data_IF_424183444163
#
_entry.id   IF_424183444163
#
_cell.length_a   1.000
_cell.length_b   1.000
_cell.length_c   1.000
_cell.angle_alpha   90.00
_cell.angle_beta   90.00
_cell.angle_gamma   90.00
#
_symmetry.space_group_name_H-M   'P 1'
#
loop_
_entity.id
_entity.type
_entity.pdbx_description
1 polymer ?
#
# COMPACT_ATOMS: atom_id res chain seq x y z
N UNK A 1 -1.88 15.60 -25.57
CA UNK A 1 -2.19 14.58 -27.02
C UNK A 1 -0.81 13.29 -27.54
N UNK A 2 0.03 14.49 -28.13
CA UNK A 2 1.42 13.90 -28.55
C UNK A 2 1.68 12.85 -27.61
N UNK A 3 1.89 13.06 -26.00
CA UNK A 3 2.55 11.90 -25.45
C UNK A 3 1.58 10.85 -24.96
N UNK A 4 0.57 11.05 -25.51
CA UNK A 4 -0.09 9.72 -25.27
C UNK A 4 -0.45 8.52 -26.49
N UNK A 5 -0.09 9.83 -27.29
CA UNK A 5 0.03 8.75 -28.74
C UNK A 5 1.11 8.10 -28.97
N UNK A 6 2.49 8.20 -28.32
CA UNK A 6 3.62 7.85 -28.17
C UNK A 6 4.03 7.02 -27.37
N UNK A 7 2.91 7.10 -26.31
CA UNK A 7 2.91 6.32 -25.24
C UNK A 7 2.07 4.24 -25.47
N UNK A 8 0.73 4.87 -26.38
CA UNK A 8 0.27 3.43 -26.87
C UNK A 8 1.26 3.03 -28.15
N UNK A 9 1.85 3.64 -28.97
CA UNK A 9 2.62 2.98 -30.03
C UNK A 9 3.75 2.34 -29.39
N UNK A 10 3.90 2.89 -27.75
CA UNK A 10 5.47 2.41 -27.44
C UNK A 10 4.79 0.99 -27.04
N UNK A 11 3.93 1.16 -26.40
CA UNK A 11 3.17 -0.46 -25.82
C UNK A 11 3.10 -1.46 -26.59
N UNK A 12 2.32 -0.62 -28.12
CA UNK A 12 2.50 -1.66 -28.88
C UNK A 12 3.70 -2.55 -30.06
N UNK A 13 4.35 -1.34 -29.75
CA UNK A 13 5.68 -1.63 -30.61
C UNK A 13 6.76 -2.88 -29.80
N UNK A 14 6.12 -2.68 -28.34
CA UNK A 14 6.36 -3.66 -27.47
C UNK A 14 5.92 -4.80 -27.05
N UNK A 15 4.39 -5.30 -27.69
CA UNK A 15 3.88 -5.99 -27.95
C UNK A 15 3.84 -7.13 -28.74
N UNK A 16 4.55 -6.52 -29.95
CA UNK A 16 5.00 -7.10 -31.45
C UNK A 16 5.75 -7.59 -31.17
N UNK A 17 7.17 -6.56 -30.77
CA UNK A 17 8.49 -7.35 -30.43
C UNK A 17 8.65 -8.59 -29.51
N UNK A 18 7.85 -8.28 -28.30
CA UNK A 18 8.17 -9.48 -27.41
C UNK A 18 7.02 -10.34 -27.33
N UNK A 19 5.99 -10.16 -27.32
CA UNK A 19 4.88 -11.26 -27.96
C UNK A 19 4.69 -12.43 -27.01
N UNK A 20 4.24 -11.72 -25.54
CA UNK A 20 4.74 -11.94 -24.11
C UNK A 20 3.23 -13.14 -24.21
N UNK A 21 3.42 -14.43 -23.24
CA UNK A 21 2.14 -15.40 -23.18
C UNK A 21 1.39 -14.96 -21.62
N UNK A 22 1.96 -13.81 -21.29
CA UNK A 22 0.48 -13.15 -19.94
C UNK A 22 0.97 -11.97 -19.89
N UNK A 23 -0.04 -11.03 -20.28
CA UNK A 23 -0.11 -9.56 -19.67
C UNK A 23 -0.98 -9.11 -18.69
N UNK A 24 -0.28 -8.85 -17.48
CA UNK A 24 -0.88 -8.67 -16.25
C UNK A 24 -0.57 -7.32 -16.26
N UNK A 25 -2.21 -6.81 -16.16
CA UNK A 25 -2.74 -5.26 -15.72
C UNK A 25 -3.05 -4.90 -14.76
N UNK A 26 -2.29 -4.03 -13.51
CA UNK A 26 -2.49 -4.25 -12.16
C UNK A 26 -3.83 -2.57 -11.87
N UNK A 27 -4.49 -3.16 -11.45
CA UNK A 27 -6.15 -2.84 -11.11
C UNK A 27 -6.66 -2.04 -12.15
N UNK A 28 -6.32 -1.82 -13.45
CA UNK A 28 -7.33 -1.76 -14.57
C UNK A 28 -8.03 -3.10 -14.83
N UNK A 29 -9.27 -2.86 -15.29
CA UNK A 29 -10.30 -1.72 -14.94
C UNK A 29 -10.90 -1.24 -13.98
N UNK A 30 -10.58 -1.78 -12.74
CA UNK A 30 -11.20 -1.43 -11.37
C UNK A 30 -10.88 -0.21 -10.89
N UNK A 31 -9.46 0.44 -11.66
CA UNK A 31 -9.14 1.87 -11.71
C UNK A 31 -8.12 2.43 -12.86
N UNK A 32 -7.50 3.12 -12.60
CA UNK A 32 -6.33 3.65 -13.65
C UNK A 32 -7.14 4.18 -14.75
N UNK A 33 -8.20 4.54 -14.99
CA UNK A 33 -8.89 5.37 -16.07
C UNK A 33 -8.10 6.09 -17.09
N UNK A 34 -6.96 6.92 -16.59
CA UNK A 34 -6.22 7.47 -17.10
C UNK A 34 -4.93 6.64 -18.18
N UNK A 35 -5.30 5.81 -18.19
CA UNK A 35 -4.47 4.83 -18.62
C UNK A 35 -5.23 3.99 -19.92
N UNK A 36 -6.28 4.21 -20.12
CA UNK A 36 -7.28 3.78 -21.14
C UNK A 36 -7.23 3.91 -22.03
N UNK A 37 -6.24 4.90 -22.59
CA UNK A 37 -6.15 5.51 -24.03
C UNK A 37 -4.80 4.63 -24.50
N UNK A 38 -4.28 4.16 -23.95
CA UNK A 38 -3.19 2.88 -23.97
C UNK A 38 -3.25 1.36 -23.58
N UNK A 39 -4.15 0.94 -22.61
CA UNK A 39 -4.60 0.02 -22.38
C UNK A 39 -5.64 -0.82 -23.46
N UNK A 40 -6.73 -0.05 -23.50
CA UNK A 40 -7.96 -0.44 -24.36
C UNK A 40 -7.28 -0.95 -25.76
N UNK A 41 -6.48 -0.16 -26.54
CA UNK A 41 -5.99 -0.72 -27.80
C UNK A 41 -5.27 -1.95 -28.24
N UNK A 42 -4.51 -2.13 -27.16
CA UNK A 42 -3.90 -3.30 -26.88
C UNK A 42 -4.62 -4.24 -26.72
N UNK A 43 -6.06 -4.16 -25.78
CA UNK A 43 -7.07 -5.21 -25.46
C UNK A 43 -7.59 -5.84 -26.77
N UNK A 44 -8.45 -4.78 -27.69
CA UNK A 44 -8.41 -4.94 -28.47
C UNK A 44 -8.10 -5.75 -29.94
N UNK A 45 -6.89 -4.98 -29.99
CA UNK A 45 -5.71 -5.61 -30.57
C UNK A 45 -5.55 -7.65 -30.39
N UNK A 46 -5.45 -7.47 -29.46
CA UNK A 46 -5.43 -8.87 -28.48
C UNK A 46 -6.61 -10.38 -28.89
N UNK A 47 -7.99 -9.17 -28.95
CA UNK A 47 -9.11 -9.72 -28.95
C UNK A 47 -9.52 -9.81 -30.30
N UNK A 48 -9.00 -9.08 -31.52
CA UNK A 48 -8.95 -9.32 -32.66
C UNK A 48 -7.98 -10.03 -33.33
N UNK A 49 -6.82 -10.90 -32.49
CA UNK A 49 -5.60 -11.21 -33.15
C UNK A 49 -4.68 -10.65 -34.35
N UNK A 50 -4.92 -9.46 -34.15
CA UNK A 50 -3.93 -8.36 -34.59
C UNK A 50 -2.80 -8.14 -33.79
N UNK A 51 -2.51 -8.67 -32.43
CA UNK A 51 -1.44 -8.88 -31.99
C UNK A 51 -1.35 -10.34 -31.73
N UNK A 52 -0.09 -10.84 -30.83
CA UNK A 52 -0.38 -12.26 -30.32
C UNK A 52 -0.95 -12.95 -29.17
N UNK A 53 -1.95 -13.68 -29.64
CA UNK A 53 -2.46 -14.36 -28.39
C UNK A 53 -1.75 -14.63 -27.17
N UNK A 54 -1.94 -13.65 -26.28
CA UNK A 54 -2.13 -13.72 -24.53
C UNK A 54 -2.54 -14.68 -23.93
N UNK A 55 -2.62 -14.43 -22.24
CA UNK A 55 -3.57 -14.31 -21.32
C UNK A 55 -3.43 -12.59 -20.79
N UNK A 56 -4.75 -12.42 -20.68
CA UNK A 56 -4.95 -11.00 -20.17
C UNK A 56 -5.71 -11.02 -18.87
N UNK A 57 -4.81 -10.57 -17.65
CA UNK A 57 -4.50 -10.98 -16.43
C UNK A 57 -4.79 -9.77 -15.72
N UNK A 58 -6.05 -9.27 -14.73
CA UNK A 58 -6.18 -8.18 -14.13
C UNK A 58 -5.76 -8.87 -12.57
N UNK A 59 -4.73 -7.58 -11.90
CA UNK A 59 -4.23 -7.85 -11.15
C UNK A 59 -4.53 -6.81 -10.01
N UNK A 60 -5.63 -7.23 -9.04
CA UNK A 60 -6.31 -6.19 -7.93
C UNK A 60 -5.83 -6.05 -6.77
N UNK A 61 -5.79 -5.56 -6.06
CA UNK A 61 -5.46 -5.33 -4.28
C UNK A 61 -7.16 -5.41 -3.83
N UNK A 62 -7.13 -5.68 -2.49
CA UNK A 62 -7.98 -6.60 -1.51
C UNK A 62 -9.48 -5.71 -1.35
N UNK A 63 -9.57 -3.74 -1.39
CA UNK A 63 -10.13 -3.00 -1.03
C UNK A 63 -10.17 -2.36 -2.40
N UNK A 64 -11.01 -2.04 -2.77
CA UNK A 64 -11.29 -1.00 -4.08
C UNK A 64 -12.24 0.29 -3.54
N UNK A 65 -11.56 1.47 -3.86
CA UNK A 65 -12.06 2.72 -3.75
C UNK A 65 -12.90 3.29 -4.27
N UNK A 66 -14.13 3.53 -3.42
CA UNK A 66 -15.65 4.40 -3.81
C UNK A 66 -15.51 5.03 -5.19
N UNK A 67 -16.47 4.84 -6.05
CA UNK A 67 -16.41 5.94 -6.82
C UNK A 67 -17.89 7.28 -6.19
N UNK A 68 -17.96 8.01 -6.95
CA UNK A 68 -19.36 8.86 -6.92
C UNK A 68 -20.40 8.47 -7.86
N UNK A 69 -20.11 7.60 -8.84
CA UNK A 69 -21.47 6.82 -9.48
C UNK A 69 -20.98 5.44 -9.64
N UNK A 70 -20.99 4.70 -8.91
CA UNK A 70 -21.12 3.18 -7.86
C UNK A 70 -20.98 2.31 -9.53
N UNK A 71 -22.61 2.40 -9.61
CA UNK A 71 -23.24 1.52 -10.64
C UNK A 71 -22.56 1.56 -12.12
N UNK A 72 -22.87 2.36 -12.56
CA UNK A 72 -22.29 2.44 -13.94
C UNK A 72 -20.53 2.13 -13.92
N UNK A 73 -20.31 2.78 -12.77
CA UNK A 73 -18.57 2.38 -12.73
C UNK A 73 -18.02 1.03 -12.59
N UNK A 74 -19.02 0.42 -11.87
CA UNK A 74 -18.95 -1.20 -11.68
C UNK A 74 -19.40 -2.15 -13.14
N UNK A 75 -20.16 -1.75 -13.59
CA UNK A 75 -20.72 -2.08 -14.75
C UNK A 75 -20.03 -2.32 -16.11
N UNK A 76 -19.18 -1.05 -16.20
CA UNK A 76 -18.25 -0.69 -16.90
C UNK A 76 -17.59 -1.53 -17.52
N UNK A 77 -16.69 -1.89 -15.10
CA UNK A 77 -15.19 -3.08 -15.17
C UNK A 77 -15.93 -4.52 -15.76
N UNK A 78 -17.03 -4.64 -15.26
CA UNK A 78 -17.59 -6.06 -15.58
C UNK A 78 -17.44 -6.09 -16.84
N UNK A 79 -17.79 -5.33 -17.57
CA UNK A 79 -18.28 -5.28 -19.27
C UNK A 79 -16.71 -5.78 -19.71
N UNK A 80 -16.04 -4.66 -19.03
CA UNK A 80 -14.33 -4.69 -19.72
C UNK A 80 -13.68 -5.89 -19.21
N UNK A 81 -13.93 -6.40 -18.18
CA UNK A 81 -13.22 -7.83 -18.06
C UNK A 81 -13.99 -9.09 -18.57
N UNK A 82 -14.94 -9.14 -18.62
CA UNK A 82 -15.88 -10.27 -19.27
C UNK A 82 -15.42 -10.23 -20.78
N UNK A 83 -15.39 -9.16 -21.18
CA UNK A 83 -14.45 -8.54 -22.98
C UNK A 83 -13.49 -9.37 -23.25
N UNK A 84 -12.23 -8.92 -22.29
CA UNK A 84 -11.28 -8.95 -22.70
C UNK A 84 -9.83 -9.69 -21.87
N UNK A 85 -10.45 -10.55 -20.63
CA UNK A 85 -9.77 -10.25 -19.54
C UNK A 85 -9.54 -12.14 -19.17
N UNK A 86 -9.26 -12.69 -19.48
CA UNK A 86 -9.24 -14.09 -18.83
C UNK A 86 -9.16 -14.46 -17.32
N UNK A 87 -8.80 -13.89 -16.56
CA UNK A 87 -8.34 -14.07 -15.12
C UNK A 87 -8.82 -12.62 -14.24
N UNK A 88 -8.86 -12.43 -13.33
CA UNK A 88 -8.59 -11.68 -11.80
C UNK A 88 -8.35 -12.21 -10.99
N UNK A 89 -7.40 -11.71 -10.45
CA UNK A 89 -6.01 -12.11 -8.95
C UNK A 89 -6.36 -11.12 -8.17
N UNK A 90 -6.71 -11.43 -7.26
CA UNK A 90 -6.77 -10.88 -5.97
C UNK A 90 -6.03 -10.93 -4.59
N UNK A 91 -5.33 -9.61 -4.73
CA UNK A 91 -4.24 -9.64 -3.81
C UNK A 91 -4.58 -9.11 -2.02
N UNK A 92 -5.76 -10.21 -1.94
CA UNK A 92 -6.07 -10.44 -0.04
C UNK A 92 -5.93 -12.05 -0.01
N UNK A 93 -6.66 -11.77 1.25
CA UNK A 93 -6.70 -13.25 1.84
C UNK A 93 -8.56 -13.45 2.12
N UNK A 94 -9.08 -14.01 1.78
CA UNK A 94 -10.50 -13.89 1.67
C UNK A 94 -11.28 -14.28 2.91
N UNK A 95 -10.58 -14.83 3.97
CA UNK A 95 -10.98 -14.96 5.17
C UNK A 95 -10.92 -13.52 6.04
N UNK A 96 -9.82 -12.51 4.97
CA UNK A 96 -9.77 -11.24 5.68
C UNK A 96 -10.92 -9.89 5.00
N UNK A 97 -10.61 -10.11 3.73
CA UNK A 97 -11.65 -9.22 2.67
C UNK A 97 -11.46 -10.34 1.36
N UNK A 98 -13.57 -9.84 1.01
CA UNK A 98 -12.85 -10.43 0.16
C UNK A 98 -13.97 -9.30 -0.69
N UNK A 99 -13.46 -9.51 -2.05
CA UNK A 99 -13.53 -8.00 -3.22
C UNK A 99 -14.96 -7.89 -3.38
N UNK A 100 -15.88 -9.24 -3.34
CA UNK A 100 -17.69 -8.65 -2.90
C UNK A 100 -17.86 -7.50 -2.16
N UNK A 101 -17.12 -7.29 -0.86
CA UNK A 101 -17.80 -6.28 0.40
C UNK A 101 -17.14 -5.03 -0.30
N UNK A 102 -16.37 -4.80 -1.46
CA UNK A 102 -15.65 -3.45 -2.10
C UNK A 102 -16.43 -3.53 -3.28
N UNK A 103 -17.14 -4.21 -4.22
CA UNK A 103 -17.45 -4.38 -5.55
C UNK A 103 -19.06 -4.94 -5.40
N UNK A 104 -20.20 -4.36 -5.62
CA UNK A 104 -21.45 -4.96 -5.89
C UNK A 104 -21.60 -6.05 -6.87
N UNK A 105 -21.02 -5.25 -8.47
CA UNK A 105 -21.29 -6.18 -9.50
C UNK A 105 -20.25 -8.01 -9.37
N UNK A 106 -19.93 -8.11 -8.59
CA UNK A 106 -19.00 -9.22 -8.25
C UNK A 106 -19.61 -10.28 -8.79
N UNK A 107 -20.72 -10.78 -9.07
CA UNK A 107 -21.42 -11.50 -9.31
C UNK A 107 -21.54 -12.11 -10.87
N UNK A 108 -21.60 -10.74 -11.28
CA UNK A 108 -22.05 -10.57 -12.95
C UNK A 108 -20.22 -10.97 -13.78
N UNK A 109 -19.08 -10.80 -12.64
CA UNK A 109 -17.91 -11.38 -13.54
C UNK A 109 -17.96 -12.85 -13.95
N UNK A 110 -18.08 -12.78 -15.28
CA UNK A 110 -18.01 -14.45 -15.62
C UNK A 110 -16.77 -15.07 -15.90
N UNK A 111 -15.70 -14.22 -15.34
CA UNK A 111 -14.10 -15.01 -15.43
C UNK A 111 -14.02 -15.32 -13.98
N UNK A 112 -13.00 -16.42 -14.04
CA UNK A 112 -12.63 -16.73 -12.93
C UNK A 112 -11.77 -15.66 -12.10
N UNK A 113 -11.96 -15.88 -10.47
CA UNK A 113 -11.41 -14.66 -9.46
C UNK A 113 -11.19 -15.70 -8.86
N UNK A 114 -9.72 -15.83 -8.50
CA UNK A 114 -8.51 -15.93 -7.88
C UNK A 114 -8.00 -15.32 -6.45
N UNK A 115 -7.70 -15.38 -5.30
CA UNK A 115 -7.42 -14.67 -4.45
C UNK A 115 -5.95 -15.38 -4.22
N UNK A 116 -5.14 -14.63 -4.12
CA UNK A 116 -3.44 -15.07 -3.87
C UNK A 116 -3.03 -14.64 -3.01
N UNK A 117 -3.54 -14.37 -1.68
CA UNK A 117 -3.41 -13.94 -0.73
C UNK A 117 -2.64 -12.63 -0.56
N UNK A 118 -1.80 -12.16 0.69
CA UNK A 118 -1.25 -10.74 0.18
C UNK A 118 0.09 -11.27 -0.59
N UNK A 119 0.82 -10.12 -1.29
CA UNK A 119 1.93 -10.10 -2.05
C UNK A 119 2.33 -9.12 -1.28
N UNK A 120 3.86 -9.51 -0.31
CA UNK A 120 4.23 -8.35 0.89
C UNK A 120 5.95 -8.98 0.07
N UNK A 121 6.98 -8.22 0.44
CA UNK A 121 8.14 -8.79 0.59
C UNK A 121 8.76 -8.96 2.06
N UNK A 122 9.43 -9.59 1.85
CA UNK A 122 10.41 -10.16 3.39
C UNK A 122 10.99 -9.81 3.37
N UNK A 123 11.63 -9.50 4.87
CA UNK A 123 13.24 -8.85 5.40
C UNK A 123 13.84 -10.13 5.10
N UNK A 124 15.45 -9.68 4.94
CA UNK A 124 16.01 -10.36 4.57
C UNK A 124 16.49 -11.20 5.80
N UNK A 125 17.21 -12.30 6.15
CA UNK A 125 17.50 -12.76 7.47
C UNK A 125 18.57 -11.83 8.04
N UNK A 126 18.32 -11.29 9.65
CA UNK A 126 19.52 -10.73 10.17
C UNK A 126 19.25 -9.55 9.57
N UNK A 127 18.51 -8.94 9.30
CA UNK A 127 18.35 -7.06 8.92
C UNK A 127 18.00 -6.41 9.78
N UNK A 128 17.45 -6.83 10.89
CA UNK A 128 17.05 -6.16 12.17
C UNK A 128 18.28 -5.81 12.92
N UNK A 129 19.08 -7.22 12.94
CA UNK A 129 20.01 -6.86 14.00
C UNK A 129 21.45 -5.90 13.27
N UNK A 130 21.34 -5.93 11.66
CA UNK A 130 22.10 -4.94 11.16
C UNK A 130 21.55 -3.72 11.35
N UNK A 131 20.40 -3.26 11.38
CA UNK A 131 19.66 -1.68 11.92
C UNK A 131 19.90 -1.14 13.27
N UNK A 132 19.84 -2.39 14.21
CA UNK A 132 20.23 -2.16 15.30
C UNK A 132 21.31 -1.51 15.41
N UNK A 133 22.54 -2.92 14.82
CA UNK A 133 23.97 -2.34 14.82
C UNK A 133 24.33 -0.86 13.89
N UNK A 134 23.12 -0.39 13.36
CA UNK A 134 23.90 0.92 12.18
C UNK A 134 22.88 2.14 13.30
N UNK A 135 21.69 1.72 14.18
CA UNK A 135 21.50 2.99 14.53
C UNK A 135 22.47 2.91 16.50
N UNK A 136 23.37 2.11 16.67
CA UNK A 136 24.02 2.25 18.11
C UNK A 136 22.95 1.69 19.22
N UNK A 137 21.91 0.51 18.92
CA UNK A 137 20.68 0.25 19.65
C UNK A 137 21.20 -1.06 20.04
N UNK A 138 21.12 -1.09 21.30
CA UNK A 138 21.63 -2.43 21.94
C UNK A 138 19.94 -3.31 22.17
N UNK A 139 20.26 -4.61 22.68
CA UNK A 139 19.51 -6.06 22.37
C UNK A 139 18.44 -5.14 23.70
N UNK A 140 18.65 -4.84 24.74
CA UNK A 140 17.85 -4.27 26.17
C UNK A 140 17.43 -3.08 25.60
N UNK A 141 17.14 -2.58 24.59
CA UNK A 141 16.73 -0.78 24.43
C UNK A 141 15.57 -1.21 23.39
N UNK A 142 14.59 -0.29 23.10
CA UNK A 142 13.39 -0.53 22.23
C UNK A 142 13.47 0.75 21.53
N UNK A 143 13.16 0.45 20.39
CA UNK A 143 13.23 0.82 18.77
C UNK A 143 11.82 1.45 18.67
N UNK A 144 11.57 2.52 18.70
CA UNK A 144 10.46 2.59 17.76
C UNK A 144 10.09 3.29 16.80
N UNK A 145 9.01 2.91 16.03
CA UNK A 145 9.17 3.35 14.33
C UNK A 145 8.00 3.72 14.30
N UNK A 146 8.04 5.15 13.89
CA UNK A 146 6.84 5.80 13.33
C UNK A 146 6.93 6.32 12.39
N UNK A 147 5.53 6.04 10.84
CA UNK A 147 5.74 6.47 9.40
C UNK A 147 4.48 6.89 9.10
N UNK A 148 4.46 8.23 8.18
CA UNK A 148 3.04 8.57 7.72
C UNK A 148 3.12 8.06 6.32
N UNK A 149 3.38 7.49 6.13
CA UNK A 149 3.48 6.85 4.49
C UNK A 149 4.06 7.87 3.64
N UNK A 150 3.18 8.21 2.68
CA UNK A 150 3.48 9.47 2.10
C UNK A 150 3.64 11.01 2.63
N UNK A 151 2.91 11.07 3.37
CA UNK A 151 3.21 11.99 4.44
C UNK A 151 1.94 13.42 4.08
N UNK A 152 1.26 13.16 2.94
CA UNK A 152 0.37 15.03 2.40
C UNK A 152 -0.35 14.76 4.29
N UNK A 153 -0.83 13.78 4.69
CA UNK A 153 -2.14 13.55 5.99
C UNK A 153 -1.10 13.61 7.08
N UNK A 154 0.16 13.42 7.36
CA UNK A 154 0.42 12.15 8.55
C UNK A 154 1.05 13.37 9.19
N UNK A 155 0.85 14.13 9.35
CA UNK A 155 1.44 15.07 10.43
C UNK A 155 0.91 14.80 11.78
N UNK A 156 -0.32 14.94 12.15
CA UNK A 156 -1.19 14.64 13.40
C UNK A 156 -0.72 13.59 13.97
N UNK A 157 -0.46 12.10 13.39
CA UNK A 157 0.25 10.79 13.90
C UNK A 157 1.65 11.33 14.86
N UNK A 158 2.46 11.59 14.05
CA UNK A 158 4.08 11.53 14.18
C UNK A 158 3.54 12.95 15.23
N UNK A 159 3.19 13.83 14.82
CA UNK A 159 3.21 15.19 16.23
C UNK A 159 2.68 13.92 17.51
N UNK A 160 1.63 13.35 17.49
CA UNK A 160 1.07 12.72 18.62
C UNK A 160 2.29 12.01 19.54
N UNK A 161 2.96 11.13 18.21
CA UNK A 161 3.93 10.26 19.09
C UNK A 161 4.80 10.92 19.37
N UNK A 162 5.54 12.03 19.02
CA UNK A 162 6.67 13.19 19.64
C UNK A 162 6.25 13.48 21.28
N UNK A 163 5.28 13.62 20.79
CA UNK A 163 4.67 14.37 22.54
C UNK A 163 4.51 13.25 23.36
N UNK A 164 3.58 11.82 22.82
CA UNK A 164 3.93 11.10 23.49
C UNK A 164 5.36 10.10 24.04
N UNK A 165 6.34 10.02 23.40
CA UNK A 165 8.13 9.84 23.35
C UNK A 165 8.60 10.67 24.47
N UNK A 166 8.20 11.75 24.53
CA UNK A 166 8.54 12.85 25.53
C UNK A 166 8.07 12.77 27.21
N UNK A 167 7.10 12.35 26.85
CA UNK A 167 6.02 11.88 28.00
C UNK A 167 6.48 10.93 28.88
N UNK A 168 6.80 9.79 28.03
CA UNK A 168 6.88 8.57 28.97
C UNK A 168 8.31 8.74 29.69
N UNK A 169 9.47 10.49 29.14
CA UNK A 169 10.37 10.02 29.88
C UNK A 169 11.64 8.90 29.47
N UNK A 170 10.87 8.44 28.54
CA UNK A 170 11.77 6.93 28.45
C UNK A 170 13.36 7.60 28.58
N UNK A 171 13.74 7.18 29.30
CA UNK A 171 15.49 7.95 29.37
C UNK A 171 16.34 7.21 29.18
N UNK A 172 16.97 7.09 27.80
CA UNK A 172 18.30 6.32 27.45
C UNK A 172 18.37 5.06 26.56
N UNK A 173 17.25 4.39 27.53
CA UNK A 173 16.70 2.93 26.80
C UNK A 173 15.61 2.93 25.80
N UNK A 174 14.69 3.74 25.20
CA UNK A 174 14.60 4.26 23.75
C UNK A 174 14.79 5.06 22.77
N UNK A 175 14.34 4.64 21.75
CA UNK A 175 14.55 5.41 20.52
C UNK A 175 13.81 5.04 19.39
N UNK A 176 13.43 6.46 19.22
CA UNK A 176 12.27 6.65 18.24
C UNK A 176 12.78 7.09 16.77
N UNK A 177 12.54 6.72 15.83
CA UNK A 177 12.75 6.41 14.33
C UNK A 177 11.57 7.16 13.78
N UNK A 178 11.32 8.32 12.96
CA UNK A 178 10.48 8.85 12.33
C UNK A 178 10.83 9.23 11.20
N UNK A 179 9.55 8.60 10.35
CA UNK A 179 9.95 8.84 8.42
C UNK A 179 8.23 9.56 8.19
N UNK A 180 8.54 10.81 8.01
CA UNK A 180 7.65 11.67 7.57
C UNK A 180 6.98 11.54 6.42
N UNK A 181 7.50 10.83 5.17
CA UNK A 181 7.52 10.52 3.85
C UNK A 181 7.96 11.86 2.95
N UNK A 182 8.18 12.11 1.93
CA UNK A 182 8.51 12.22 1.10
C UNK A 182 7.94 13.28 0.72
N UNK A 183 6.28 13.59 0.75
CA UNK A 183 5.46 14.78 0.49
C UNK A 183 5.02 15.57 1.43
N UNK A 184 5.57 15.58 2.73
CA UNK A 184 5.34 16.28 3.69
C UNK A 184 5.67 17.49 4.05
N UNK A 185 5.16 18.55 3.88
CA UNK A 185 5.43 20.08 3.93
C UNK A 185 6.42 20.43 4.44
N UNK A 186 7.38 21.10 4.46
CA UNK A 186 8.49 21.83 4.95
C UNK A 186 8.28 22.25 6.28
N UNK A 187 7.45 22.89 6.07
CA UNK A 187 7.18 23.92 7.81
C UNK A 187 6.70 22.63 8.76
N UNK A 188 6.00 21.61 8.19
CA UNK A 188 5.73 20.02 9.51
C UNK A 188 6.76 19.61 9.62
N UNK A 189 7.83 19.39 8.56
CA UNK A 189 9.13 18.45 8.68
C UNK A 189 9.91 19.13 9.61
N UNK A 190 10.42 20.49 9.60
CA UNK A 190 10.96 21.53 10.32
C UNK A 190 10.60 21.56 12.03
N UNK A 191 9.28 21.49 12.10
CA UNK A 191 8.21 21.68 13.38
C UNK A 191 8.41 20.17 13.92
N UNK A 192 8.18 19.34 12.83
CA UNK A 192 8.38 17.65 13.70
C UNK A 192 9.92 17.40 14.25
N UNK A 193 10.58 18.58 13.45
CA UNK A 193 12.36 17.78 13.55
C UNK A 193 12.74 18.94 14.88
N UNK A 194 12.39 20.35 14.69
CA UNK A 194 12.72 21.17 15.83
C UNK A 194 11.76 20.23 17.12
N UNK A 195 11.29 19.37 17.50
CA UNK A 195 10.70 18.65 18.65
C UNK A 195 11.01 17.69 19.08
N UNK A 196 12.34 16.96 18.51
CA UNK A 196 13.23 16.21 18.37
C UNK A 196 13.79 16.21 19.23
N UNK A 197 13.94 15.34 20.73
CA UNK A 197 14.69 14.81 21.94
C UNK A 197 15.89 14.34 21.30
N UNK A 198 16.88 14.02 22.04
CA UNK A 198 18.20 13.11 21.90
C UNK A 198 18.27 11.91 21.44
N UNK A 199 16.95 10.99 21.72
CA UNK A 199 16.95 9.62 21.10
C UNK A 199 15.95 9.65 20.06
N UNK A 200 15.65 10.74 19.63
CA UNK A 200 14.44 10.71 18.04
C UNK A 200 15.28 10.93 17.14
N UNK A 201 14.65 10.13 16.01
CA UNK A 201 15.78 10.58 14.70
C UNK A 201 14.41 10.98 13.47
N UNK A 202 14.20 12.18 12.91
CA UNK A 202 13.31 12.49 11.77
C UNK A 202 13.90 12.74 10.22
N UNK A 203 13.51 11.41 9.84
CA UNK A 203 13.81 11.58 8.26
C UNK A 203 12.81 11.61 7.44
N UNK A 204 12.74 11.90 6.13
CA UNK A 204 11.87 12.32 4.94
C UNK A 204 11.44 10.83 4.55
N UNK A 205 12.22 10.38 4.07
CA UNK A 205 12.19 8.63 3.37
C UNK A 205 13.64 7.71 3.13
N UNK A 206 13.10 6.61 3.65
CA UNK A 206 13.94 5.40 3.18
C UNK A 206 13.51 4.55 1.93
N UNK A 207 14.62 3.72 1.14
CA UNK A 207 14.45 2.81 0.46
C UNK A 207 14.29 1.28 1.32
N UNK A 208 15.28 1.51 2.66
CA UNK A 208 14.96 0.45 3.87
C UNK A 208 14.02 0.51 4.61
N UNK A 209 12.90 0.76 4.19
CA UNK A 209 11.91 0.55 5.28
C UNK A 209 11.60 -0.83 5.93
N UNK A 210 11.11 -2.06 5.10
CA UNK A 210 10.72 -2.86 5.83
C UNK A 210 12.01 -3.76 6.77
N UNK A 211 13.16 -2.87 6.60
CA UNK A 211 14.42 -3.63 7.32
C UNK A 211 14.02 -2.78 8.92
N UNK A 212 13.71 -1.21 8.46
CA UNK A 212 13.62 -0.64 9.96
C UNK A 212 12.63 -1.19 10.61
N UNK A 213 11.64 -1.89 9.93
CA UNK A 213 10.38 -2.85 11.17
C UNK A 213 11.01 -3.95 11.36
N UNK A 214 11.64 -4.49 10.60
CA UNK A 214 11.86 -5.21 11.55
C UNK A 214 13.21 -5.48 12.65
N UNK A 215 13.53 -4.30 12.53
CA UNK A 215 14.27 -3.87 13.55
C UNK A 215 13.67 -3.43 14.92
N UNK A 216 12.26 -3.17 14.88
CA UNK A 216 11.22 -2.33 16.18
C UNK A 216 10.96 -3.35 16.69
N UNK A 217 10.60 -2.98 17.58
CA UNK A 217 10.15 -3.34 18.99
C UNK A 217 8.75 -2.71 18.82
N UNK A 218 8.25 -1.73 18.44
CA UNK A 218 6.51 -1.29 18.28
C UNK A 218 6.50 -0.28 16.66
N UNK A 219 6.06 -0.45 15.58
CA UNK A 219 5.58 0.26 14.72
C UNK A 219 4.26 1.29 15.01
N UNK A 220 4.46 2.31 14.89
CA UNK A 220 3.10 3.26 14.61
C UNK A 220 3.11 3.56 13.10
N UNK A 221 1.82 3.72 12.66
CA UNK A 221 1.38 4.44 11.49
C UNK A 221 0.07 4.83 11.02
N UNK A 222 0.09 5.18 9.83
CA UNK A 222 -1.01 5.52 9.04
C UNK A 222 -1.51 4.17 8.40
N UNK A 223 -2.63 2.81 8.41
CA UNK A 223 -2.75 1.85 7.71
C UNK A 223 -3.10 2.04 6.23
N UNK A 224 -2.03 2.50 5.75
CA UNK A 224 -1.85 2.54 4.62
C UNK A 224 -1.83 1.37 3.52
N UNK A 225 -1.84 0.53 2.57
CA UNK A 225 -1.40 -0.75 2.36
C UNK A 225 -0.40 -1.44 2.37
N UNK A 226 0.64 -0.43 1.68
CA UNK A 226 2.32 -1.07 1.59
C UNK A 226 2.79 -1.10 3.04
N UNK A 227 2.34 -0.03 3.53
CA UNK A 227 2.77 -0.22 5.42
C UNK A 227 2.08 -1.42 6.42
N UNK A 228 0.92 -1.69 5.92
CA UNK A 228 0.50 -2.84 6.95
C UNK A 228 1.17 -4.25 6.39
N UNK A 229 1.15 -4.28 5.11
CA UNK A 229 2.02 -5.51 4.27
C UNK A 229 3.17 -5.58 4.99
N UNK A 230 4.25 -4.82 5.28
CA UNK A 230 5.70 -4.57 5.78
C UNK A 230 5.13 -5.44 6.93
N UNK A 231 4.42 -4.40 8.48
CA UNK A 231 3.68 -4.79 9.26
C UNK A 231 3.70 -6.29 9.49
N UNK A 232 3.07 -7.35 8.51
CA UNK A 232 2.22 -8.58 8.29
C UNK A 232 3.69 -8.80 8.37
N UNK A 233 4.19 -8.80 7.43
CA UNK A 233 5.83 -9.27 6.60
C UNK A 233 6.84 -9.67 7.73
N UNK A 234 6.66 -8.63 8.65
CA UNK A 234 8.06 -8.32 9.68
C UNK A 234 7.17 -9.15 11.15
N UNK A 235 6.10 -8.86 11.17
CA UNK A 235 5.31 -9.49 12.59
C UNK A 235 5.82 -8.66 13.95
N UNK A 236 6.20 -7.28 13.55
CA UNK A 236 6.44 -6.12 13.98
C UNK A 236 4.92 -5.80 14.87
N UNK A 237 4.94 -5.55 16.53
CA UNK A 237 3.62 -4.81 16.93
C UNK A 237 3.03 -3.72 16.45
N UNK A 238 2.26 -3.52 16.36
CA UNK A 238 1.76 -1.94 15.68
C UNK A 238 0.17 -1.59 16.16
N UNK A 239 0.62 -0.12 15.93
CA UNK A 239 -0.11 0.97 16.55
C UNK A 239 -0.64 1.44 15.10
N UNK A 240 -2.09 1.52 14.41
CA UNK A 240 -2.33 1.78 13.48
C UNK A 240 -3.19 2.85 13.55
N UNK A 241 -2.91 4.13 13.27
CA UNK A 241 -4.33 4.98 12.86
C UNK A 241 -4.53 4.93 11.41
N UNK A 242 -6.15 5.09 10.69
CA UNK A 242 -5.83 4.75 9.63
C UNK A 242 -7.02 6.44 9.25
N UNK A 243 -6.17 7.13 8.30
CA UNK A 243 -6.76 8.70 8.20
C UNK A 243 -8.30 8.14 8.08
N UNK A 244 -8.94 9.19 9.39
CA UNK A 244 -10.32 9.31 8.89
C UNK A 244 -11.00 9.30 7.92
N UNK A 245 -10.24 9.96 6.09
CA UNK A 245 -11.22 10.32 5.10
C UNK A 245 -11.06 9.18 4.15
N UNK A 246 -10.20 7.72 4.51
CA UNK A 246 -9.96 6.54 4.04
C UNK A 246 -10.83 5.56 4.31
N UNK A 247 -11.43 5.22 3.59
CA UNK A 247 -12.45 3.73 4.22
C UNK A 247 -11.48 2.79 3.68
N UNK A 248 -10.72 2.51 2.79
CA UNK A 248 -9.98 1.31 3.10
C UNK A 248 -9.02 0.99 3.65
N UNK A 249 -8.25 1.89 4.67
CA UNK A 249 -7.17 1.75 5.47
C UNK A 249 -8.47 1.81 6.80
N UNK A 250 -9.57 2.03 7.10
CA UNK A 250 -10.03 2.05 8.35
C UNK A 250 -10.57 0.47 8.33
N UNK A 251 -11.06 0.20 6.75
CA UNK A 251 -11.61 -1.57 6.82
C UNK A 251 -10.90 -2.28 7.25
N UNK A 252 -9.58 -1.76 6.38
CA UNK A 252 -8.54 -2.93 6.58
C UNK A 252 -7.96 -3.22 8.08
N UNK A 253 -7.69 -2.30 8.42
CA UNK A 253 -6.89 -1.69 10.00
C UNK A 253 -7.81 -2.69 11.05
N UNK A 254 -9.28 -2.06 10.90
CA UNK A 254 -10.30 -3.03 12.23
C UNK A 254 -10.36 -4.16 11.74
N UNK A 255 -10.45 -4.93 10.56
CA UNK A 255 -10.42 -6.39 10.38
C UNK A 255 -9.17 -7.44 11.04
N UNK A 256 -8.41 -6.34 11.13
CA UNK A 256 -6.48 -6.85 11.42
C UNK A 256 -6.52 -6.73 12.82
N UNK A 257 -7.49 -5.37 13.26
CA UNK A 257 -6.95 -5.37 14.84
C UNK A 257 -8.25 -6.82 14.99
N UNK A 258 -9.45 -7.11 14.61
CA UNK A 258 -10.60 -8.19 14.59
C UNK A 258 -9.43 -9.32 15.43
N UNK A 259 -8.53 -9.89 14.24
CA UNK A 259 -7.61 -10.99 14.32
C UNK A 259 -6.21 -10.45 15.56
N UNK A 260 -6.43 -9.63 16.39
CA UNK A 260 -4.85 -9.42 16.92
C UNK A 260 -4.03 -9.06 16.51
N UNK A 261 -3.73 -8.53 15.19
CA UNK A 261 -2.99 -8.74 14.37
C UNK A 261 -1.99 -7.11 14.40
N UNK A 262 -3.22 -6.77 14.99
CA UNK A 262 -2.24 -4.82 14.85
C UNK A 262 -3.54 -4.19 15.94
N UNK A 263 -3.29 -2.92 16.50
CA UNK A 263 -4.29 -2.46 17.22
C UNK A 263 -4.80 -1.17 16.86
N UNK A 264 -5.90 -0.62 16.90
CA UNK A 264 -6.35 0.93 16.00
C UNK A 264 -6.15 2.28 17.11
N UNK A 265 -5.41 2.91 16.32
CA UNK A 265 -6.19 3.97 17.13
C UNK A 265 -6.83 5.00 16.32
N UNK A 266 -7.84 5.72 17.39
CA UNK A 266 -8.82 6.50 17.30
C UNK A 266 -8.14 7.58 17.19
N UNK A 267 -9.16 9.02 16.41
CA UNK A 267 -8.72 10.43 16.65
C UNK A 267 -8.52 11.14 18.28
N UNK A 268 -9.20 10.59 19.21
CA UNK A 268 -9.03 10.62 20.69
C UNK A 268 -7.77 10.30 21.11
N UNK A 269 -6.97 9.25 20.34
CA UNK A 269 -6.13 8.82 21.11
C UNK A 269 -4.65 9.81 20.53
N UNK A 270 -5.04 10.71 19.59
CA UNK A 270 -4.15 11.41 19.00
C UNK A 270 -3.64 12.93 19.89
#
# INVERSE_FOLDING_TARGET
>A
DQIKEQRQQALFTLFEKETPDIFLVELYPFGRKAFRFEIDPVLEAISEKRLASCKVICSVRDILVEKEDRDKHESRVVETLNRYFDAVLVHADPKLIELRQTFDHFDEISIPVSYTGYIAAKPAPDTGIRIRKQLEIGEEEILVVASAGGGNVGAPILESVLRAFGRLGMKSRCHLKVFTGPFLDQNDFDRLTKSAGNNVQVTRFTTDFLSYLAAADLSVSMGGYNTTMNILSTGVPALVWPFPQNREQRLRAGRLADMGALRVLEDEDL
#
